data_IF_619328535512
#
_entry.id   IF_619328535512
#
_cell.length_a   1.000
_cell.length_b   1.000
_cell.length_c   1.000
_cell.angle_alpha   90.00
_cell.angle_beta   90.00
_cell.angle_gamma   90.00
#
_symmetry.space_group_name_H-M   'P 1'
#
loop_
_entity.id
_entity.type
_entity.pdbx_description
1 polymer ?
#
# COMPACT_ATOMS: atom_id res chain seq x y z
N UNK A 1 2.45 12.51 -1.18
CA UNK A 1 3.74 11.34 -2.01
C UNK A 1 2.84 10.52 -3.15
N UNK A 2 3.65 9.95 -4.17
CA UNK A 2 3.39 9.12 -5.04
C UNK A 2 3.97 8.08 -5.36
N UNK A 3 3.85 6.90 -5.30
CA UNK A 3 3.87 5.47 -5.39
C UNK A 3 3.89 4.57 -6.83
N UNK A 4 5.08 5.25 -7.56
CA UNK A 4 4.63 4.80 -8.99
C UNK A 4 5.09 2.80 -9.20
N UNK A 5 4.18 1.94 -9.90
CA UNK A 5 4.62 0.73 -9.97
C UNK A 5 4.51 0.23 -11.38
N UNK A 6 4.71 1.58 -12.18
CA UNK A 6 4.63 1.52 -13.76
C UNK A 6 5.84 0.59 -14.70
N UNK A 7 7.04 0.23 -13.80
CA UNK A 7 8.28 -0.37 -14.21
C UNK A 7 8.56 -1.77 -13.18
N UNK A 8 7.89 -2.02 -12.72
CA UNK A 8 7.91 -3.45 -11.80
C UNK A 8 7.15 -5.02 -13.06
N UNK A 9 7.94 -5.70 -13.28
CA UNK A 9 7.74 -6.98 -14.38
C UNK A 9 5.95 -7.73 -13.43
N UNK A 10 5.74 -8.19 -14.67
CA UNK A 10 4.88 -9.55 -14.20
C UNK A 10 4.38 -9.12 -12.55
N UNK A 11 3.21 -8.37 -12.18
CA UNK A 11 2.65 -8.57 -10.99
C UNK A 11 3.60 -7.11 -10.47
N UNK A 12 3.78 -6.07 -10.24
CA UNK A 12 3.80 -4.95 -9.22
C UNK A 12 3.87 -5.14 -8.12
N UNK A 13 4.99 -5.08 -7.16
CA UNK A 13 4.49 -5.42 -5.90
C UNK A 13 6.02 -4.60 -5.08
N UNK A 14 5.50 -3.91 -3.77
CA UNK A 14 6.11 -3.07 -3.00
C UNK A 14 6.16 -3.19 -1.87
N UNK A 15 7.29 -3.22 -1.31
CA UNK A 15 7.04 -3.81 0.35
C UNK A 15 7.45 -2.76 1.38
N UNK A 16 6.50 -2.01 2.17
CA UNK A 16 6.96 -1.38 3.34
C UNK A 16 7.52 -2.03 4.18
N UNK A 17 8.31 -1.69 5.24
CA UNK A 17 8.82 -2.07 6.24
C UNK A 17 8.14 -0.68 7.41
N UNK A 18 7.64 -1.14 8.77
CA UNK A 18 7.34 -0.07 9.71
C UNK A 18 8.72 -1.15 10.62
N UNK A 19 9.26 0.09 11.29
CA UNK A 19 10.40 -0.37 12.22
C UNK A 19 9.63 -0.79 13.67
N UNK A 20 10.53 -1.75 14.12
CA UNK A 20 10.22 -1.89 15.86
C UNK A 20 9.75 -0.73 16.62
N UNK A 21 8.70 -0.65 17.75
CA UNK A 21 8.70 0.28 18.43
C UNK A 21 8.38 -0.27 19.84
N UNK A 22 8.85 0.66 20.65
CA UNK A 22 8.87 0.02 22.19
C UNK A 22 7.82 0.27 22.60
N UNK A 23 6.57 1.37 22.13
CA UNK A 23 5.31 0.98 22.57
C UNK A 23 4.39 0.97 20.98
N UNK A 24 3.62 -0.45 21.17
CA UNK A 24 2.28 -0.42 20.57
C UNK A 24 1.77 0.77 20.10
N UNK A 25 1.28 0.78 18.50
CA UNK A 25 0.76 1.27 17.55
C UNK A 25 -0.08 0.61 17.30
N UNK A 26 -1.25 1.11 17.00
CA UNK A 26 -2.16 0.30 15.93
C UNK A 26 -1.78 0.95 14.42
N UNK A 27 -2.09 0.01 13.43
CA UNK A 27 -1.84 0.87 12.04
C UNK A 27 -3.51 0.12 11.19
N UNK A 28 -4.00 1.17 10.34
CA UNK A 28 -4.64 1.12 9.74
C UNK A 28 -4.38 1.51 8.12
N UNK A 29 -4.64 0.66 6.64
CA UNK A 29 -4.26 1.10 5.56
C UNK A 29 -6.11 0.92 5.06
N UNK A 30 -6.50 1.99 4.52
CA UNK A 30 -7.65 2.29 3.79
C UNK A 30 -7.14 2.69 2.24
N UNK A 31 -7.46 1.84 1.47
CA UNK A 31 -7.52 2.06 -0.30
C UNK A 31 -8.72 2.52 -0.60
N UNK A 32 -9.14 3.98 -1.16
CA UNK A 32 -9.93 4.37 -1.91
C UNK A 32 -9.86 4.25 -3.25
N UNK A 33 -10.31 2.75 -3.56
CA UNK A 33 -10.31 2.38 -5.01
C UNK A 33 -11.39 1.30 -5.32
N UNK A 34 -12.08 1.13 -6.02
CA UNK A 34 -12.83 -0.20 -6.37
C UNK A 34 -12.22 -0.68 -7.66
N UNK A 35 -10.91 -1.41 -6.84
CA UNK A 35 -10.32 -2.27 -7.91
C UNK A 35 -9.64 -3.65 -7.02
N UNK A 36 -9.81 -4.86 -8.07
CA UNK A 36 -9.57 -6.41 -7.47
C UNK A 36 -8.97 -6.59 -7.73
N UNK A 37 -7.98 -6.21 -8.46
CA UNK A 37 -6.71 -6.40 -8.94
C UNK A 37 -5.82 -5.42 -8.18
N UNK A 38 -5.94 -4.47 -6.86
CA UNK A 38 -4.81 -4.45 -5.97
C UNK A 38 -5.30 -4.64 -4.92
N UNK A 39 -4.18 -4.81 -4.07
CA UNK A 39 -4.59 -5.15 -2.69
C UNK A 39 -3.32 -4.96 -1.69
N UNK A 40 -3.30 -4.41 -0.37
CA UNK A 40 -2.65 -4.22 0.75
C UNK A 40 -2.87 -4.89 1.67
N UNK A 41 -1.24 -6.24 1.94
CA UNK A 41 -1.65 -6.80 3.63
C UNK A 41 -0.50 -7.02 4.12
N UNK A 42 -0.79 -6.98 5.08
CA UNK A 42 -1.79 -6.83 5.81
C UNK A 42 -2.51 -5.19 5.64
N UNK A 43 -3.22 -4.96 5.86
CA UNK A 43 -4.71 -3.61 5.98
C UNK A 43 -4.55 -3.02 7.54
N UNK A 44 -4.18 -3.74 8.69
CA UNK A 44 -4.40 -3.73 9.67
C UNK A 44 -3.29 -4.74 10.72
N UNK A 45 -2.70 -3.84 11.81
CA UNK A 45 -2.33 -4.76 12.39
C UNK A 45 -1.28 -3.70 14.05
N UNK A 46 -0.88 -4.14 14.00
CA UNK A 46 0.07 -3.56 15.67
C UNK A 46 1.14 -3.41 15.65
N UNK A 47 2.77 -2.71 15.40
CA UNK A 47 3.90 -2.00 15.07
C UNK A 47 4.04 -2.51 16.89
N UNK A 48 5.27 -3.31 17.13
CA UNK A 48 5.60 -3.68 18.73
C UNK A 48 7.03 -3.97 18.64
N UNK A 49 7.31 -5.19 18.95
CA UNK A 49 8.70 -5.64 18.98
C UNK A 49 9.45 -6.07 18.09
N UNK A 50 8.41 -6.51 16.73
CA UNK A 50 8.93 -6.76 15.87
C UNK A 50 8.97 -5.89 14.32
N UNK A 51 9.73 -6.12 13.39
CA UNK A 51 9.22 -5.34 12.37
C UNK A 51 7.90 -5.64 11.43
N UNK A 52 7.14 -4.94 10.88
CA UNK A 52 6.04 -5.21 10.54
C UNK A 52 6.08 -5.18 8.72
N UNK A 53 5.58 -5.81 8.20
CA UNK A 53 6.02 -5.90 6.69
C UNK A 53 4.89 -5.72 5.52
N UNK A 54 4.40 -4.71 4.87
CA UNK A 54 2.96 -4.39 4.59
C UNK A 54 3.25 -4.84 2.95
N UNK A 55 3.26 -5.73 2.38
CA UNK A 55 2.91 -5.81 0.68
C UNK A 55 1.54 -4.41 0.18
N UNK A 56 2.14 -4.23 -0.96
CA UNK A 56 1.24 -3.62 -2.10
C UNK A 56 1.10 -4.19 -3.09
N UNK A 57 0.59 -4.77 -3.83
CA UNK A 57 0.16 -5.46 -4.68
C UNK A 57 -0.66 -5.45 -6.00
N UNK A 58 -0.16 -5.06 -7.71
CA UNK A 58 -1.05 -4.97 -8.03
C UNK A 58 -1.00 -5.76 -9.26
N UNK A 59 -2.16 -6.86 -9.52
CA UNK A 59 -1.62 -7.50 -10.77
C UNK A 59 -2.94 -7.35 -11.85
N UNK A 60 -2.95 -6.75 -12.72
CA UNK A 60 -3.42 -5.85 -13.90
C UNK A 60 -4.05 -7.23 -14.65
N UNK A 61 -5.41 -7.27 -14.78
CA UNK A 61 -6.15 -8.32 -15.38
C UNK A 61 -6.45 -7.34 -16.84
N UNK A 62 -6.99 -6.47 -17.02
CA UNK A 62 -6.57 -6.03 -18.39
C UNK A 62 -5.51 -4.47 -18.34
N UNK A 63 -5.75 -4.35 -19.75
CA UNK A 63 -4.88 -2.93 -19.92
C UNK A 63 -5.45 -1.19 -19.35
N UNK A 64 -4.88 -1.10 -18.30
CA UNK A 64 -5.14 0.11 -17.55
C UNK A 64 -4.11 0.54 -17.18
N UNK A 65 -5.12 2.00 -17.22
CA UNK A 65 -3.87 2.97 -16.47
C UNK A 65 -4.62 3.10 -14.74
N UNK A 66 -3.60 2.23 -13.45
CA UNK A 66 -4.08 2.12 -12.28
C UNK A 66 -3.79 3.40 -11.66
N UNK A 67 -4.74 4.06 -10.54
CA UNK A 67 -4.49 4.81 -10.06
C UNK A 67 -5.27 5.19 -8.31
N UNK A 68 -4.89 4.76 -7.28
CA UNK A 68 -5.42 4.93 -6.26
C UNK A 68 -5.13 5.42 -5.30
N UNK A 69 -6.08 5.99 -4.31
CA UNK A 69 -5.34 6.88 -3.04
C UNK A 69 -5.74 5.68 -1.96
N UNK A 70 -4.23 6.07 -1.10
CA UNK A 70 -4.19 5.34 0.19
C UNK A 70 -4.33 5.96 1.47
N UNK A 71 -4.74 6.01 2.35
CA UNK A 71 -4.77 6.71 3.65
C UNK A 71 -4.03 5.74 4.72
N UNK A 72 -3.31 5.96 5.45
CA UNK A 72 -2.61 5.35 6.80
C UNK A 72 -2.84 5.93 7.83
N UNK A 73 -3.64 5.10 8.74
CA UNK A 73 -4.06 5.80 10.35
C UNK A 73 -2.97 5.40 11.36
N UNK A 74 -2.47 6.00 12.26
CA UNK A 74 -2.07 5.65 13.60
C UNK A 74 -2.12 6.19 14.33
N UNK A 75 -3.28 6.12 14.76
CA UNK A 75 -4.25 6.49 15.63
C UNK A 75 -3.65 7.18 17.27
N UNK A 76 -2.27 6.24 17.07
CA UNK A 76 -1.82 6.49 19.12
C UNK A 76 -0.61 7.47 18.67
N UNK A 77 -0.26 7.94 17.07
CA UNK A 77 0.68 8.99 16.61
C UNK A 77 0.62 10.27 16.13
N UNK A 78 -0.81 10.16 15.44
CA UNK A 78 -1.25 11.26 14.59
C UNK A 78 -2.63 11.18 14.56
N UNK A 79 -3.77 12.26 14.82
CA UNK A 79 -4.56 12.57 14.27
C UNK A 79 -5.13 12.30 13.22
N UNK A 80 -4.13 13.23 11.95
CA UNK A 80 -4.42 12.79 10.32
C UNK A 80 -4.06 11.97 10.03
N UNK A 81 -4.39 11.09 9.20
CA UNK A 81 -4.03 9.82 7.82
C UNK A 81 -3.39 10.53 7.12
N UNK A 82 -1.95 9.56 7.02
CA UNK A 82 -1.06 10.04 5.84
C UNK A 82 -1.55 9.10 5.04
N UNK A 83 -1.28 10.15 3.96
CA UNK A 83 -2.28 9.95 2.67
C UNK A 83 -1.05 10.04 1.12
N UNK A 84 -0.76 8.55 0.48
CA UNK A 84 -0.11 8.51 -0.74
C UNK A 84 -1.00 8.25 -1.84
N UNK A 85 -0.32 8.40 -3.02
CA UNK A 85 -0.92 7.63 -4.04
C UNK A 85 -0.27 6.29 -4.29
N UNK A 86 -1.01 5.59 -5.08
CA UNK A 86 -0.20 4.50 -5.90
C UNK A 86 -0.83 4.41 -7.61
N UNK A 87 0.19 4.46 -8.20
CA UNK A 87 -0.28 4.69 -9.76
C UNK A 87 0.67 3.53 -10.47
N UNK A 88 -0.22 3.27 -11.36
CA UNK A 88 0.50 1.68 -12.54
C UNK A 88 -0.11 1.78 -13.68
N UNK A 89 1.26 1.85 -14.60
CA UNK A 89 1.02 1.83 -16.19
C UNK A 89 0.92 0.49 -16.55
N UNK A 90 -0.41 -0.13 -17.09
CA UNK A 90 -0.39 -1.42 -18.00
C UNK A 90 0.19 -1.20 -19.26
N UNK A 91 1.59 -1.95 -19.59
CA UNK A 91 1.58 -1.66 -21.54
C UNK A 91 0.79 -2.71 -22.22
N UNK A 92 -0.18 -2.03 -22.73
CA UNK A 92 -0.67 -2.93 -24.33
C UNK A 92 -0.23 -3.72 -24.90
N UNK A 93 1.14 -3.76 -24.44
CA UNK A 93 2.16 -5.17 -25.85
C UNK A 93 2.87 -6.12 -24.85
N UNK A 94 2.45 -6.35 -23.54
CA UNK A 94 2.63 -7.53 -22.73
C UNK A 94 1.26 -8.29 -22.84
#
# INVERSE_FOLDING_TARGET
MTLDMSHLDISPQKLFTFSPSESKIGFLFIAICNNPDFAITPTRGIISDKPVKIKIFYKPTACITFRASVQVYLPSIMSTPLCFTVSAYTDPRL
#
